data_IF_140932414088
#
_entry.id   IF_140932414088
#
_cell.length_a   1.000
_cell.length_b   1.000
_cell.length_c   1.000
_cell.angle_alpha   90.00
_cell.angle_beta   90.00
_cell.angle_gamma   90.00
#
_symmetry.space_group_name_H-M   'P 1'
#
loop_
_entity.id
_entity.type
_entity.pdbx_description
1 polymer ?
#
# COMPACT_ATOMS: atom_id res chain seq x y z
N UNK A 1 -3.19 -7.33 13.28
CA UNK A 1 -2.39 -8.03 12.83
C UNK A 1 -1.86 -7.26 11.63
N UNK A 2 -0.43 -7.35 11.46
CA UNK A 2 0.17 -6.79 10.11
C UNK A 2 0.01 -7.34 9.41
N UNK A 3 -0.93 -6.82 7.96
CA UNK A 3 -1.30 -7.82 6.87
C UNK A 3 -0.04 -7.55 5.82
N UNK A 4 0.98 -7.74 5.39
CA UNK A 4 1.74 -7.97 4.43
C UNK A 4 1.15 -8.22 3.48
N UNK A 5 1.07 -7.33 2.56
CA UNK A 5 0.73 -7.71 0.87
C UNK A 5 1.68 -6.74 0.14
N UNK A 6 2.09 -7.86 -1.29
CA UNK A 6 2.74 -6.68 -1.98
C UNK A 6 1.90 -6.14 -2.97
N UNK A 7 2.74 -4.78 -3.84
CA UNK A 7 1.60 -3.94 -4.15
C UNK A 7 0.93 -4.03 -5.38
N UNK A 8 0.55 -4.92 -5.82
CA UNK A 8 -0.36 -5.77 -7.05
C UNK A 8 -0.94 -6.30 -6.03
N UNK A 9 -1.39 -6.94 -4.82
CA UNK A 9 -2.39 -7.65 -3.93
C UNK A 9 -3.01 -6.45 -3.03
N UNK A 10 -2.14 -5.63 -2.47
CA UNK A 10 -2.75 -4.23 -1.60
C UNK A 10 -3.80 -3.77 -2.64
N UNK A 11 -3.28 -3.32 -4.00
CA UNK A 11 -3.80 -2.43 -4.57
C UNK A 11 -5.19 -2.99 -5.50
N UNK A 12 -5.15 -4.36 -5.32
CA UNK A 12 -6.24 -5.25 -5.68
C UNK A 12 -6.87 -5.46 -4.56
N UNK A 13 -6.78 -5.19 -3.54
CA UNK A 13 -7.71 -5.82 -2.16
C UNK A 13 -8.17 -4.46 -2.08
N UNK A 14 -7.35 -3.09 -2.00
CA UNK A 14 -8.06 -1.42 -1.43
C UNK A 14 -9.25 -1.57 -2.62
N UNK A 15 -8.82 -1.90 -4.20
CA UNK A 15 -10.06 -1.51 -4.93
C UNK A 15 -11.36 -2.17 -4.61
N UNK A 16 -11.27 -3.71 -4.14
CA UNK A 16 -12.19 -4.42 -3.35
C UNK A 16 -12.76 -3.67 -2.49
N UNK A 17 -12.01 -2.80 -1.54
CA UNK A 17 -13.05 -2.61 -0.46
C UNK A 17 -13.44 -1.46 -0.07
N UNK A 18 -12.44 -0.18 -1.07
CA UNK A 18 -12.65 0.96 -1.52
C UNK A 18 -12.58 1.47 -2.76
N UNK A 19 -13.64 0.98 -3.50
CA UNK A 19 -13.51 1.52 -5.02
C UNK A 19 -13.20 3.24 -5.28
N UNK A 20 -13.70 4.06 -4.44
CA UNK A 20 -13.25 5.15 -4.17
C UNK A 20 -12.18 5.95 -4.52
N UNK A 21 -11.23 5.58 -3.84
CA UNK A 21 -9.62 5.17 -3.62
C UNK A 21 -9.14 5.61 -4.84
N UNK A 22 -8.65 6.55 -5.36
CA UNK A 22 -8.22 7.29 -6.77
C UNK A 22 -6.28 6.95 -6.68
N UNK A 23 -6.36 5.68 -5.90
CA UNK A 23 -4.49 5.51 -6.02
C UNK A 23 -4.16 5.06 -6.76
N UNK A 24 -2.99 4.99 -7.93
CA UNK A 24 -2.63 3.94 -8.89
C UNK A 24 -1.61 3.29 -7.98
N UNK A 25 -1.44 1.96 -8.66
CA UNK A 25 0.08 1.16 -8.42
C UNK A 25 1.40 1.69 -8.50
N UNK A 26 1.12 3.46 -9.16
CA UNK A 26 2.74 3.97 -9.21
C UNK A 26 2.58 4.65 -8.29
N UNK A 27 1.38 5.13 -7.20
CA UNK A 27 1.12 6.10 -6.25
C UNK A 27 1.68 5.58 -5.25
N UNK A 28 1.20 4.29 -5.05
CA UNK A 28 1.69 3.04 -3.92
C UNK A 28 2.94 2.85 -4.18
N UNK A 29 3.47 2.61 -5.29
CA UNK A 29 5.14 2.35 -5.41
C UNK A 29 6.03 3.94 -5.05
N UNK A 30 5.41 4.73 -5.23
CA UNK A 30 6.01 6.00 -4.74
C UNK A 30 6.20 6.21 -3.65
N UNK A 31 4.84 5.94 -2.81
CA UNK A 31 4.84 6.06 -1.06
C UNK A 31 5.49 4.98 -0.49
N UNK A 32 6.16 3.72 -1.30
CA UNK A 32 6.88 2.66 -0.77
C UNK A 32 8.29 3.38 -0.89
N UNK A 33 9.01 3.58 -2.05
CA UNK A 33 10.07 4.60 -2.28
C UNK A 33 10.89 5.02 -1.55
N UNK A 34 9.29 6.68 -1.62
CA UNK A 34 9.52 7.54 -0.65
C UNK A 34 9.91 7.65 0.83
N UNK A 35 9.71 5.90 1.38
CA UNK A 35 9.67 5.74 2.59
C UNK A 35 8.62 6.28 3.77
N UNK A 36 7.76 6.67 2.94
CA UNK A 36 6.29 7.16 3.94
C UNK A 36 5.76 6.08 4.53
N UNK A 37 6.03 4.86 3.57
CA UNK A 37 5.30 3.47 4.47
C UNK A 37 6.25 2.37 4.12
N UNK A 38 6.60 2.00 5.98
CA UNK A 38 7.38 1.34 5.82
C UNK A 38 7.17 -0.39 4.93
N UNK A 39 8.36 -0.44 4.00
CA UNK A 39 8.06 -1.67 3.69
C UNK A 39 9.19 -2.42 3.04
N UNK A 40 9.57 -3.91 3.15
CA UNK A 40 10.41 -5.14 2.82
C UNK A 40 10.48 -5.51 1.90
N UNK A 41 11.87 -5.34 1.02
CA UNK A 41 11.88 -5.72 -0.08
C UNK A 41 11.88 -7.68 0.17
N UNK A 42 11.54 -7.97 -0.48
CA UNK A 42 11.32 -9.47 -0.70
C UNK A 42 11.76 -10.18 -2.01
N UNK A 43 12.94 -10.18 -2.37
CA UNK A 43 13.74 -10.19 -3.73
C UNK A 43 13.21 -9.04 -4.33
N UNK A 44 12.19 -9.51 -5.56
CA UNK A 44 12.17 -8.66 -6.41
C UNK A 44 10.69 -7.82 -6.41
N UNK A 45 10.40 -8.10 -5.40
CA UNK A 45 8.62 -7.67 -5.00
C UNK A 45 9.00 -6.25 -3.35
N UNK A 46 8.31 -5.64 -3.30
CA UNK A 46 7.79 -5.14 -2.47
C UNK A 46 6.68 -5.50 -1.19
N UNK A 47 7.16 -5.57 -0.14
CA UNK A 47 6.09 -6.23 0.66
C UNK A 47 6.09 -5.33 1.58
N UNK A 48 4.71 -4.52 2.05
CA UNK A 48 4.09 -3.10 2.65
C UNK A 48 3.09 -3.50 3.52
N UNK A 49 3.24 -2.59 4.40
CA UNK A 49 1.77 -3.37 5.87
C UNK A 49 0.66 -2.36 5.16
N UNK A 50 -0.50 -3.36 4.91
CA UNK A 50 -1.18 -3.00 4.33
C UNK A 50 -2.77 -1.77 5.52
N UNK A 51 -2.14 -2.14 6.78
CA UNK A 51 -2.71 -1.60 7.69
C UNK A 51 -2.56 -0.20 7.74
N UNK A 52 -1.02 0.14 7.67
CA UNK A 52 -0.58 1.38 7.80
C UNK A 52 -0.64 2.33 6.56
N UNK A 53 -1.08 1.56 5.20
CA UNK A 53 -1.37 2.15 4.14
C UNK A 53 -3.15 2.92 4.17
N UNK A 54 -3.43 1.66 4.81
CA UNK A 54 -5.09 2.32 5.55
C UNK A 54 -4.85 3.19 6.36
N UNK A 55 -4.31 3.43 7.34
CA UNK A 55 -4.03 4.61 8.75
C UNK A 55 -3.30 6.08 7.79
N UNK A 56 -2.43 5.86 6.66
CA UNK A 56 -1.87 7.24 6.04
C UNK A 56 -2.70 7.73 5.08
N UNK A 57 -3.97 7.03 4.14
CA UNK A 57 -5.01 6.73 3.54
C UNK A 57 -6.21 8.18 4.47
N UNK A 58 -6.65 7.26 5.77
CA UNK A 58 -7.50 8.08 6.90
C UNK A 58 -6.69 9.23 7.46
N UNK A 59 -5.58 9.30 7.78
CA UNK A 59 -4.63 10.44 8.36
C UNK A 59 -4.85 11.18 7.01
N UNK A 60 -5.04 11.61 5.82
CA UNK A 60 -4.90 12.37 5.34
C UNK A 60 -6.06 13.19 4.46
N UNK A 61 -7.21 12.75 5.43
CA UNK A 61 -8.92 13.17 5.80
C UNK A 61 -8.61 14.52 6.04
#
# INVERSE_FOLDING_TARGET
MAKYRTIQKAYAELKKRDPETAISQNYIRQLVINGIIPSRKAGSKYLFDLDKLEEYMQTAK
#
